data_IF_360090482959
#
_entry.id   IF_360090482959
#
_cell.length_a   1.000
_cell.length_b   1.000
_cell.length_c   1.000
_cell.angle_alpha   90.00
_cell.angle_beta   90.00
_cell.angle_gamma   90.00
#
_symmetry.space_group_name_H-M   'P 1'
#
loop_
_entity.id
_entity.type
_entity.pdbx_description
1 polymer ?
#
# COMPACT_ATOMS: atom_id res chain seq x y z
N UNK A 1 42.38 0.01 12.15
CA UNK A 1 41.35 -0.34 11.25
C UNK A 1 40.17 0.83 11.05
N UNK A 2 40.06 1.99 11.93
CA UNK A 2 39.56 2.95 12.29
C UNK A 2 39.76 4.12 11.48
N UNK A 3 41.38 4.49 11.27
CA UNK A 3 41.59 6.00 10.99
C UNK A 3 41.85 6.15 9.34
N UNK A 4 41.55 5.03 8.42
CA UNK A 4 41.56 5.33 7.01
C UNK A 4 39.81 5.82 6.65
N UNK A 5 38.71 6.00 7.44
CA UNK A 5 37.31 6.76 6.97
C UNK A 5 37.43 8.40 7.42
N UNK A 6 38.24 8.99 8.35
CA UNK A 6 38.14 10.46 8.76
C UNK A 6 39.39 10.87 7.77
N UNK A 7 40.10 10.76 6.46
CA UNK A 7 40.80 11.66 6.09
C UNK A 7 39.73 12.50 4.98
N UNK A 8 40.91 13.71 4.92
CA UNK A 8 39.97 15.02 4.13
C UNK A 8 40.02 14.23 2.53
N UNK A 9 40.71 13.33 2.53
CA UNK A 9 40.76 12.28 0.62
C UNK A 9 39.57 11.35 0.87
N UNK A 10 39.30 10.68 2.13
CA UNK A 10 38.53 9.62 2.00
C UNK A 10 36.88 10.19 2.31
N UNK A 11 36.55 11.73 3.37
CA UNK A 11 35.50 12.52 2.93
C UNK A 11 35.47 13.22 1.60
N UNK A 12 36.12 13.18 0.52
CA UNK A 12 36.13 14.33 -0.45
C UNK A 12 35.49 13.07 -1.39
N UNK A 13 35.92 11.65 -1.18
CA UNK A 13 35.69 10.66 -1.69
C UNK A 13 33.97 10.32 -1.85
N UNK A 14 33.86 10.35 -0.49
CA UNK A 14 32.39 10.13 -0.02
C UNK A 14 31.39 11.16 -0.60
N UNK A 15 31.75 12.30 -0.44
CA UNK A 15 31.41 13.63 -0.92
C UNK A 15 31.33 13.03 -2.74
N UNK A 16 32.06 12.74 -3.67
CA UNK A 16 31.63 12.95 -5.09
C UNK A 16 31.02 11.69 -5.08
N UNK A 17 31.23 10.93 -4.08
CA UNK A 17 29.89 9.26 -4.82
C UNK A 17 28.82 9.58 -4.20
N UNK A 18 28.37 10.47 -3.08
CA UNK A 18 26.84 11.16 -2.76
C UNK A 18 26.85 12.31 -3.64
N UNK A 19 27.45 12.99 -4.34
CA UNK A 19 27.25 14.32 -5.31
C UNK A 19 26.46 13.82 -6.76
N UNK A 20 27.10 12.43 -7.23
CA UNK A 20 26.77 12.33 -8.92
C UNK A 20 25.03 11.67 -8.66
N UNK A 21 25.00 10.48 -7.92
CA UNK A 21 23.55 10.38 -7.44
C UNK A 21 22.71 10.88 -7.03
N UNK A 22 22.97 12.59 -6.44
CA UNK A 22 22.17 13.59 -6.33
C UNK A 22 21.82 14.26 -7.07
N UNK A 23 23.13 15.07 -8.09
CA UNK A 23 22.77 15.63 -8.95
C UNK A 23 21.96 14.98 -10.35
N UNK A 24 22.73 13.04 -10.34
CA UNK A 24 21.59 12.71 -11.24
C UNK A 24 20.01 12.61 -10.99
N UNK A 25 19.65 12.24 -10.03
CA UNK A 25 18.51 12.87 -8.98
C UNK A 25 17.45 14.39 -9.09
N UNK A 26 18.71 15.07 -9.17
CA UNK A 26 18.08 16.51 -9.44
C UNK A 26 17.75 16.82 -10.77
N UNK A 27 18.69 16.04 -12.14
CA UNK A 27 18.45 16.30 -12.91
C UNK A 27 17.39 15.45 -13.99
N UNK A 28 16.90 14.24 -13.22
CA UNK A 28 15.91 13.44 -13.30
C UNK A 28 14.67 14.43 -13.01
N UNK A 29 14.52 14.60 -12.13
CA UNK A 29 13.28 15.55 -11.20
C UNK A 29 13.17 16.89 -12.06
N UNK A 30 14.10 17.50 -12.75
CA UNK A 30 13.77 18.81 -13.55
C UNK A 30 13.43 18.51 -15.22
N UNK A 31 13.58 17.50 -15.86
CA UNK A 31 13.52 16.86 -16.64
C UNK A 31 12.00 17.30 -17.07
N UNK A 32 11.68 17.73 -18.16
CA UNK A 32 10.29 17.37 -18.67
C UNK A 32 9.76 15.74 -18.91
N UNK A 33 8.55 15.66 -18.15
CA UNK A 33 7.85 14.52 -18.28
C UNK A 33 7.83 13.64 -19.69
N UNK A 34 7.91 12.68 -20.39
CA UNK A 34 7.94 11.70 -20.89
C UNK A 34 6.61 11.78 -21.30
N UNK A 35 5.47 11.76 -19.93
CA UNK A 35 4.00 10.96 -19.75
C UNK A 35 3.06 12.14 -18.93
N UNK A 36 1.94 12.34 -18.96
CA UNK A 36 1.50 12.78 -18.12
C UNK A 36 1.81 12.65 -16.69
N UNK A 37 1.63 13.95 -16.01
CA UNK A 37 2.00 13.95 -13.99
C UNK A 37 0.92 14.75 -13.73
N UNK A 38 0.98 14.03 -12.81
CA UNK A 38 -0.29 15.39 -11.93
C UNK A 38 0.71 15.68 -10.42
N UNK A 39 1.50 16.28 -10.50
CA UNK A 39 2.26 16.84 -8.94
C UNK A 39 1.41 17.80 -8.20
N UNK A 40 1.55 17.27 -7.00
CA UNK A 40 0.84 17.94 -6.10
C UNK A 40 1.78 17.94 -4.80
N UNK A 41 1.68 19.17 -4.06
CA UNK A 41 2.16 19.49 -2.83
C UNK A 41 1.98 18.63 -1.97
N UNK A 42 2.79 18.48 -0.44
CA UNK A 42 2.18 17.50 0.71
C UNK A 42 3.17 18.19 1.55
N UNK A 43 2.64 17.76 3.24
CA UNK A 43 3.54 18.08 4.08
C UNK A 43 4.54 16.98 4.39
N UNK A 44 4.36 15.57 4.00
CA UNK A 44 4.89 14.15 4.26
C UNK A 44 5.50 13.77 2.97
N UNK A 45 6.68 12.92 3.62
CA UNK A 45 7.87 12.51 2.50
C UNK A 45 6.99 11.05 1.66
N UNK A 46 5.94 10.63 2.50
CA UNK A 46 5.51 9.32 1.76
C UNK A 46 4.47 9.16 1.61
N UNK A 47 3.80 8.89 0.24
CA UNK A 47 2.13 8.35 0.22
C UNK A 47 2.34 6.88 -0.48
N UNK A 48 1.50 5.89 -0.19
CA UNK A 48 1.42 4.81 -0.43
C UNK A 48 0.79 4.21 -1.40
N UNK A 49 -0.74 5.09 -1.18
CA UNK A 49 -1.88 4.41 -2.14
C UNK A 49 -2.28 6.12 -2.85
N UNK A 50 -2.77 6.14 -4.07
CA UNK A 50 -3.97 6.49 -4.55
C UNK A 50 -5.00 5.98 -5.68
N UNK A 51 -6.23 6.35 -5.15
CA UNK A 51 -7.02 6.34 -6.08
C UNK A 51 -7.84 7.39 -6.96
N UNK A 52 -8.26 7.26 -8.11
CA UNK A 52 -8.94 7.75 -8.70
C UNK A 52 -10.74 7.27 -8.08
N UNK A 53 -11.43 8.90 -7.75
CA UNK A 53 -12.48 9.27 -7.14
C UNK A 53 -12.85 10.02 -8.43
N UNK A 54 -13.62 9.22 -9.52
CA UNK A 54 -14.43 9.78 -10.77
C UNK A 54 -15.34 10.64 -10.17
N UNK A 55 -16.48 10.67 -9.23
CA UNK A 55 -17.86 11.45 -8.89
C UNK A 55 -17.21 12.72 -8.64
N UNK A 56 -16.67 12.26 -8.06
CA UNK A 56 -15.91 14.09 -7.56
C UNK A 56 -14.57 14.77 -7.85
N UNK A 57 -14.08 13.61 -8.80
CA UNK A 57 -12.69 14.38 -10.12
C UNK A 57 -11.69 14.36 -8.85
N UNK A 58 -11.34 13.77 -8.21
CA UNK A 58 -10.20 13.75 -7.10
C UNK A 58 -9.43 12.48 -6.86
N UNK A 59 -8.04 12.78 -6.70
CA UNK A 59 -7.30 11.50 -5.92
C UNK A 59 -7.55 11.40 -4.71
N UNK A 60 -8.15 9.99 -3.87
CA UNK A 60 -7.87 10.11 -2.78
C UNK A 60 -6.59 9.51 -2.65
N UNK A 61 -5.81 9.69 -1.16
CA UNK A 61 -4.10 9.44 -1.41
C UNK A 61 -3.80 8.94 0.16
N UNK A 62 -3.63 7.99 0.54
CA UNK A 62 -3.22 7.60 1.84
C UNK A 62 -1.98 8.33 2.70
N UNK A 63 -2.07 8.61 3.74
CA UNK A 63 -1.04 9.25 4.20
C UNK A 63 -0.42 8.53 5.04
N UNK A 64 1.23 8.15 4.90
CA UNK A 64 1.86 7.11 5.27
C UNK A 64 2.22 7.63 7.13
N UNK A 65 2.03 8.53 7.26
CA UNK A 65 2.11 9.57 8.59
C UNK A 65 0.77 9.33 9.30
N UNK A 66 -0.48 8.33 8.75
CA UNK A 66 -1.49 8.55 9.00
C UNK A 66 -2.57 8.96 8.51
N UNK A 67 -4.35 8.60 7.87
CA UNK A 67 -5.09 9.54 7.52
C UNK A 67 -5.37 9.65 6.13
N UNK A 68 -5.95 10.30 5.98
CA UNK A 68 -6.26 10.07 4.09
C UNK A 68 -6.64 11.83 3.58
N UNK A 69 -5.57 11.94 2.76
CA UNK A 69 -6.19 13.48 2.51
C UNK A 69 -7.04 13.22 1.03
N UNK A 70 -7.21 14.71 -0.11
CA UNK A 70 -7.68 14.45 -1.33
C UNK A 70 -6.62 15.61 -2.45
N UNK A 71 -6.40 15.33 -3.43
CA UNK A 71 -5.99 16.07 -4.51
C UNK A 71 -7.01 16.29 -5.54
N UNK A 72 -7.90 17.49 -5.61
CA UNK A 72 -8.72 17.94 -6.36
C UNK A 72 -8.07 18.32 -7.90
N UNK A 73 -8.98 17.69 -8.91
CA UNK A 73 -8.25 18.04 -10.61
C UNK A 73 -9.62 18.97 -10.89
N UNK A 74 -9.11 19.96 -11.29
CA UNK A 74 -10.32 20.73 -11.56
C UNK A 74 -10.45 21.14 -12.64
N UNK A 75 -11.53 21.11 -13.17
CA UNK A 75 -11.74 22.02 -15.15
C UNK A 75 -10.51 22.58 -15.62
N UNK A 76 -10.36 22.00 -16.34
CA UNK A 76 -9.52 22.46 -17.34
C UNK A 76 -8.06 22.51 -17.16
N UNK A 77 -7.44 21.40 -15.92
CA UNK A 77 -6.27 21.42 -15.28
C UNK A 77 -5.14 21.52 -16.45
N UNK A 78 -4.38 22.57 -15.84
CA UNK A 78 -2.74 23.12 -17.46
C UNK A 78 -1.71 21.79 -16.95
N UNK A 79 -1.30 21.01 -17.51
CA UNK A 79 -0.35 20.27 -17.32
C UNK A 79 1.33 21.14 -16.90
N UNK A 80 1.41 20.72 -15.85
CA UNK A 80 2.76 21.96 -14.95
C UNK A 80 2.17 22.89 -13.85
N UNK A 81 0.71 22.09 -13.77
CA UNK A 81 0.16 23.16 -12.29
C UNK A 81 0.52 21.95 -11.10
N UNK A 82 1.19 22.85 -10.08
CA UNK A 82 1.14 21.88 -8.79
C UNK A 82 -0.40 21.96 -7.85
N UNK A 83 -0.83 20.92 -7.91
CA UNK A 83 -2.03 20.81 -7.50
C UNK A 83 -1.75 20.98 -5.42
N UNK A 84 -2.63 20.74 -4.90
CA UNK A 84 -2.25 21.00 -3.13
C UNK A 84 -3.15 19.53 -2.63
N UNK A 85 -2.63 18.84 -1.62
CA UNK A 85 -3.16 17.50 -0.37
C UNK A 85 -3.76 18.59 0.07
N UNK A 86 -5.44 17.98 0.73
CA UNK A 86 -6.14 18.14 1.01
C UNK A 86 -6.27 17.32 2.42
N UNK A 87 -6.11 17.24 3.75
CA UNK A 87 -6.47 16.56 4.68
C UNK A 87 -7.52 16.09 5.36
N UNK A 88 -8.33 15.04 5.10
CA UNK A 88 -9.98 15.24 4.95
C UNK A 88 -10.17 14.16 6.43
N UNK A 89 -9.12 12.72 6.40
CA UNK A 89 -9.08 12.06 7.69
C UNK A 89 -8.02 12.11 8.51
N UNK A 90 -8.27 12.62 9.61
CA UNK A 90 -6.65 12.17 10.76
C UNK A 90 -7.34 12.09 12.22
N UNK A 91 -7.27 10.59 12.68
CA UNK A 91 -7.83 9.72 13.89
C UNK A 91 -6.43 9.77 14.67
N UNK A 92 -6.98 10.66 16.43
CA UNK A 92 -5.95 10.43 17.40
C UNK A 92 -5.51 8.77 17.63
N UNK A 93 -7.12 8.50 17.77
CA UNK A 93 -6.55 6.80 17.28
C UNK A 93 -5.86 5.72 17.12
N UNK A 94 -5.60 6.53 15.91
CA UNK A 94 -4.63 5.99 14.60
C UNK A 94 -3.34 6.97 14.42
N UNK A 95 -2.99 7.40 15.71
CA UNK A 95 -1.92 8.40 15.42
C UNK A 95 -0.33 7.24 15.63
N UNK A 96 0.57 7.46 14.60
CA UNK A 96 1.58 6.19 14.38
C UNK A 96 1.47 4.90 13.32
N UNK A 97 0.19 4.46 13.29
CA UNK A 97 -0.29 3.89 11.93
C UNK A 97 0.10 4.45 10.36
N UNK A 98 0.78 3.45 9.82
CA UNK A 98 0.66 4.67 8.06
C UNK A 98 -0.72 3.81 7.70
N UNK A 99 -1.55 4.74 7.23
CA UNK A 99 -2.43 4.54 6.09
C UNK A 99 -1.52 3.96 4.62
N UNK A 100 -2.05 2.63 4.36
CA UNK A 100 -1.40 2.01 2.77
C UNK A 100 -2.67 2.23 2.29
N UNK A 101 -2.99 1.12 1.95
CA UNK A 101 -3.63 0.67 0.94
C UNK A 101 -5.72 0.87 0.74
N UNK A 102 -6.25 1.58 -0.24
CA UNK A 102 -7.16 2.41 -0.69
C UNK A 102 -8.43 1.11 -1.48
N UNK A 103 -9.46 1.43 -0.75
CA UNK A 103 -10.26 0.73 -2.16
C UNK A 103 -11.90 1.81 -1.91
N UNK A 104 -12.43 2.55 -2.73
CA UNK A 104 -13.62 2.80 -3.69
C UNK A 104 -14.63 2.11 -3.82
N UNK A 105 -15.64 1.82 -2.67
CA UNK A 105 -16.69 0.91 -2.92
C UNK A 105 -17.62 2.08 -3.21
N UNK A 106 -17.79 2.68 -4.67
CA UNK A 106 -18.76 3.62 -5.14
C UNK A 106 -20.55 3.23 -4.93
N UNK A 107 -20.95 2.00 -5.12
CA UNK A 107 -22.12 1.80 -4.86
C UNK A 107 -22.27 1.20 -3.50
N UNK A 108 -21.97 1.56 -2.60
CA UNK A 108 -22.20 2.04 -0.69
C UNK A 108 -21.52 3.24 -0.10
N UNK A 109 -20.84 4.39 -1.28
CA UNK A 109 -20.37 5.58 -1.08
C UNK A 109 -19.57 5.75 0.07
N UNK A 110 -18.69 5.01 -0.24
CA UNK A 110 -17.81 4.60 0.82
C UNK A 110 -16.01 4.23 0.33
N UNK A 111 -15.17 5.04 1.17
CA UNK A 111 -13.67 4.54 1.06
C UNK A 111 -13.34 3.74 1.91
N UNK A 112 -12.41 2.82 2.02
CA UNK A 112 -11.90 1.75 2.82
C UNK A 112 -10.57 1.92 3.09
N UNK A 113 -9.91 1.75 4.01
CA UNK A 113 -8.61 2.04 4.09
C UNK A 113 -7.57 1.31 4.93
N UNK A 114 -6.45 0.64 4.72
CA UNK A 114 -5.89 0.10 5.60
C UNK A 114 -5.07 0.91 6.07
N UNK A 115 -4.94 0.32 7.76
CA UNK A 115 -4.05 1.06 8.11
C UNK A 115 -3.03 0.18 9.26
N UNK A 116 -1.92 0.19 8.57
CA UNK A 116 -1.14 -0.81 9.39
C UNK A 116 -0.26 -0.02 10.77
N UNK A 117 -0.01 -1.32 11.53
CA UNK A 117 0.82 -1.00 13.03
C UNK A 117 2.27 -0.92 12.57
N UNK A 118 2.94 0.36 11.61
CA UNK A 118 4.30 -0.06 11.39
C UNK A 118 5.40 0.15 12.70
N UNK A 119 4.90 0.73 13.57
CA UNK A 119 5.86 1.04 14.88
C UNK A 119 5.72 -0.34 16.12
N UNK A 120 4.79 -1.30 15.72
CA UNK A 120 4.46 -2.63 17.05
C UNK A 120 3.95 -2.49 17.87
N UNK A 121 3.64 -0.74 17.73
CA UNK A 121 3.02 -0.57 19.13
C UNK A 121 1.54 -0.48 19.69
N UNK A 122 0.73 -1.22 18.44
CA UNK A 122 -0.65 -0.64 18.05
C UNK A 122 -1.00 -1.75 17.58
N UNK A 123 -1.89 -2.05 16.61
CA UNK A 123 -2.64 -2.54 16.25
C UNK A 123 -2.74 -2.58 14.25
N UNK A 124 -2.71 -3.66 13.52
CA UNK A 124 -3.32 -3.05 12.13
C UNK A 124 -4.70 -3.07 12.10
N UNK A 125 -5.71 -2.22 11.36
CA UNK A 125 -6.58 -2.03 11.40
C UNK A 125 -7.39 -1.99 9.64
N UNK A 126 -8.50 -2.07 9.47
CA UNK A 126 -9.34 -1.52 8.47
C UNK A 126 -10.30 -0.60 8.61
N UNK A 127 -10.28 0.62 8.59
CA UNK A 127 -11.51 1.53 8.48
C UNK A 127 -12.30 1.84 7.41
N UNK A 128 -13.63 2.44 7.43
CA UNK A 128 -14.79 2.41 6.11
C UNK A 128 -14.83 4.28 6.16
N UNK A 129 -14.97 4.98 5.59
CA UNK A 129 -15.16 6.33 5.59
C UNK A 129 -16.57 6.28 4.56
N UNK A 130 -17.94 7.09 4.98
CA UNK A 130 -18.59 7.59 3.91
C UNK A 130 -17.62 8.80 3.14
N UNK A 131 -17.87 8.30 1.64
CA UNK A 131 -17.02 9.49 0.68
C UNK A 131 -17.29 11.00 0.65
N UNK A 132 -18.52 11.21 1.50
CA UNK A 132 -18.89 12.66 0.74
C UNK A 132 -18.63 13.45 2.56
N UNK A 133 -18.50 13.10 3.41
CA UNK A 133 -18.51 13.51 4.56
C UNK A 133 -17.39 12.98 5.12
N UNK A 134 -16.73 12.29 4.74
CA UNK A 134 -15.62 11.51 5.31
C UNK A 134 -15.82 11.05 7.26
N UNK A 135 -16.77 11.02 7.20
CA UNK A 135 -17.32 10.40 8.58
C UNK A 135 -17.19 8.84 8.78
N UNK A 136 -16.24 8.74 9.91
CA UNK A 136 -15.87 6.70 10.04
C UNK A 136 -17.64 6.34 10.20
N UNK A 137 -17.91 5.17 9.12
CA UNK A 137 -18.69 4.40 9.45
C UNK A 137 -18.43 2.91 10.02
N UNK A 138 -17.06 2.24 10.32
CA UNK A 138 -16.55 1.39 11.13
C UNK A 138 -14.91 1.34 11.32
N UNK A 139 -14.19 0.66 11.94
CA UNK A 139 -12.72 0.67 12.47
C UNK A 139 -12.71 -0.87 12.80
N UNK A 140 -12.59 -1.84 12.45
CA UNK A 140 -11.54 -2.92 12.71
C UNK A 140 -10.72 -3.53 12.71
N UNK A 141 -10.43 -3.50 14.20
CA UNK A 141 -8.65 -4.32 14.74
C UNK A 141 -8.82 -5.67 13.82
N UNK A 142 -7.64 -5.78 13.24
CA UNK A 142 -7.57 -6.89 12.26
C UNK A 142 -5.95 -7.64 12.66
N UNK A 143 -5.47 -7.26 13.81
CA UNK A 143 -4.05 -7.35 14.16
C UNK A 143 -3.40 -7.01 15.94
N UNK A 144 -2.55 -7.37 16.53
CA UNK A 144 -1.87 -6.83 17.71
C UNK A 144 -3.15 -6.85 19.10
N UNK A 145 -2.64 -6.29 20.12
CA UNK A 145 -3.15 -6.48 21.36
C UNK A 145 -4.40 -5.98 21.26
N UNK A 146 -5.32 -6.99 21.67
CA UNK A 146 -6.91 -6.80 22.00
C UNK A 146 -7.69 -7.80 21.06
N UNK A 147 -7.43 -8.29 20.34
CA UNK A 147 -8.65 -9.20 19.23
C UNK A 147 -9.01 -9.74 20.35
N UNK A 148 -10.67 -9.93 20.08
CA UNK A 148 -11.55 -11.38 21.02
C UNK A 148 -10.78 -12.39 20.20
N UNK A 149 -10.03 -13.63 20.71
CA UNK A 149 -10.24 -14.87 20.65
C UNK A 149 -11.51 -15.19 19.86
N UNK A 150 -11.70 -15.59 18.13
CA UNK A 150 -12.22 -16.17 17.81
C UNK A 150 -12.59 -17.49 18.63
N UNK A 151 -13.84 -17.60 19.35
CA UNK A 151 -13.79 -18.74 20.28
C UNK A 151 -15.23 -19.66 18.78
N UNK A 152 -14.21 -21.07 18.48
CA UNK A 152 -15.59 -22.11 18.68
C UNK A 152 -15.96 -22.06 19.94
N UNK A 153 -17.37 -22.36 19.48
CA UNK A 153 -18.15 -22.84 20.42
C UNK A 153 -18.95 -21.91 21.64
N UNK A 154 -20.16 -21.95 21.93
CA UNK A 154 -20.95 -21.30 22.85
C UNK A 154 -20.13 -21.60 24.50
N UNK A 155 -20.19 -20.28 24.97
CA UNK A 155 -20.85 -20.01 26.34
C UNK A 155 -20.64 -18.84 27.18
N UNK A 156 -21.66 -18.29 27.87
CA UNK A 156 -21.96 -17.46 28.66
C UNK A 156 -20.94 -16.99 29.79
N UNK A 157 -20.73 -15.73 30.23
CA UNK A 157 -20.78 -15.08 31.45
C UNK A 157 -20.00 -13.92 31.36
N UNK A 158 -20.70 -12.79 32.23
CA UNK A 158 -20.51 -11.15 32.75
C UNK A 158 -18.90 -10.82 33.22
N UNK A 159 -18.68 -9.67 32.99
CA UNK A 159 -18.43 -8.39 33.92
C UNK A 159 -17.30 -8.09 34.20
N UNK A 160 -16.61 -6.74 34.03
CA UNK A 160 -15.75 -6.18 34.80
C UNK A 160 -15.05 -4.92 34.11
N UNK A 161 -15.41 -3.39 34.19
CA UNK A 161 -14.15 -2.45 34.18
C UNK A 161 -13.44 -1.92 34.96
N UNK A 162 -12.04 -1.06 34.54
CA UNK A 162 -11.66 0.11 34.91
C UNK A 162 -10.49 0.22 34.35
N UNK A 163 -10.63 1.82 33.91
CA UNK A 163 -10.47 2.41 33.53
C UNK A 163 -8.57 2.73 34.23
N UNK A 164 -7.68 3.56 33.59
CA UNK A 164 -7.22 4.71 33.52
C UNK A 164 -6.35 4.91 32.54
N UNK A 165 -5.73 6.32 32.64
CA UNK A 165 -5.40 7.31 31.44
C UNK A 165 -3.81 7.29 31.25
N UNK A 166 -3.44 8.24 29.93
CA UNK A 166 -2.21 8.46 29.51
C UNK A 166 -2.29 9.01 29.01
N UNK A 167 -1.34 10.17 29.49
CA UNK A 167 -1.21 11.80 28.36
C UNK A 167 -0.75 11.64 27.35
N UNK A 168 -0.41 12.12 26.00
CA UNK A 168 0.27 12.18 24.60
C UNK A 168 1.64 13.10 25.05
N UNK A 169 2.95 12.54 24.41
CA UNK A 169 3.77 13.35 24.00
C UNK A 169 3.66 13.30 22.31
N UNK A 170 4.06 13.98 21.85
CA UNK A 170 3.89 14.22 20.21
C UNK A 170 5.54 13.87 20.19
N UNK A 171 7.01 13.16 19.08
CA UNK A 171 7.78 13.40 18.72
C UNK A 171 7.82 12.73 17.23
N UNK A 172 8.78 13.12 16.91
CA UNK A 172 9.13 13.40 15.04
C UNK A 172 9.98 12.41 14.79
N UNK A 173 9.55 11.58 14.02
CA UNK A 173 10.79 10.34 13.56
C UNK A 173 11.19 10.79 12.14
N UNK A 174 12.72 10.35 12.26
CA UNK A 174 13.75 10.92 11.09
C UNK A 174 13.55 10.17 9.69
N UNK A 175 13.20 10.65 8.78
CA UNK A 175 12.62 9.37 7.08
C UNK A 175 13.54 8.18 6.22
N UNK A 176 14.84 8.51 7.12
CA UNK A 176 15.78 6.93 6.59
C UNK A 176 15.75 5.63 7.62
N UNK A 177 15.05 5.88 8.57
CA UNK A 177 14.50 4.28 9.30
C UNK A 177 13.10 3.45 8.96
N UNK A 178 12.68 4.20 7.93
CA UNK A 178 10.97 3.81 7.71
C UNK A 178 11.19 3.02 6.53
N UNK A 179 12.24 3.20 5.31
CA UNK A 179 12.58 2.53 4.25
C UNK A 179 13.12 1.14 4.48
N UNK A 180 13.94 0.86 5.63
CA UNK A 180 13.91 -0.16 6.60
C UNK A 180 12.94 -1.07 6.84
N UNK A 181 12.06 -0.45 7.57
CA UNK A 181 10.71 -1.40 7.62
C UNK A 181 9.90 -1.75 6.70
N UNK A 182 10.10 -1.15 5.35
CA UNK A 182 9.09 -1.28 4.90
C UNK A 182 10.04 -2.70 3.90
N UNK A 183 11.20 -2.95 4.13
CA UNK A 183 11.94 -3.84 3.29
C UNK A 183 12.21 -4.81 4.60
N UNK A 184 11.42 -4.53 5.57
CA UNK A 184 12.02 -5.77 6.77
C UNK A 184 13.17 -6.02 7.16
N UNK A 185 14.49 -4.83 6.95
CA UNK A 185 15.22 -5.13 7.78
C UNK A 185 15.95 -3.68 8.87
N UNK A 186 14.76 -3.16 9.90
CA UNK A 186 14.97 -2.79 10.16
C UNK A 186 14.52 -3.45 11.65
N UNK A 187 14.96 -3.12 12.80
CA UNK A 187 14.63 -2.98 14.14
C UNK A 187 13.54 -2.07 14.50
N UNK A 188 12.85 -2.25 15.82
CA UNK A 188 12.01 -1.11 16.61
C UNK A 188 13.10 -0.25 17.20
N UNK A 189 13.23 0.73 17.32
CA UNK A 189 14.18 1.68 18.12
C UNK A 189 13.62 1.53 19.21
N UNK A 190 12.57 1.25 19.70
CA UNK A 190 12.32 1.35 21.28
C UNK A 190 11.79 -0.20 21.64
N UNK A 191 11.95 0.27 23.17
CA UNK A 191 12.25 -1.47 23.71
C UNK A 191 10.59 -1.77 23.65
N UNK A 192 10.99 -3.60 23.64
CA UNK A 192 9.36 -3.90 23.93
C UNK A 192 8.70 -3.32 24.72
N UNK A 193 7.38 -3.13 24.73
CA UNK A 193 6.70 -3.68 25.65
C UNK A 193 5.82 -4.73 25.63
N UNK A 194 5.80 -5.34 27.08
CA UNK A 194 5.74 -6.40 27.49
C UNK A 194 4.70 -7.73 26.40
N UNK A 195 5.80 -8.36 25.95
CA UNK A 195 4.13 -9.15 25.05
C UNK A 195 3.45 -10.10 25.66
N UNK A 196 2.58 -10.22 25.31
CA UNK A 196 1.29 -11.08 24.94
C UNK A 196 2.10 -12.56 24.47
N UNK A 197 2.43 -13.85 24.76
CA UNK A 197 3.38 -14.74 24.45
C UNK A 197 1.65 -15.38 23.69
N UNK A 198 1.69 -15.09 22.14
CA UNK A 198 0.61 -15.67 21.26
C UNK A 198 0.56 -14.90 19.88
N UNK A 199 0.57 -13.44 20.12
CA UNK A 199 0.55 -12.80 18.78
C UNK A 199 1.06 -12.90 17.37
N UNK A 200 0.47 -13.48 16.35
CA UNK A 200 0.99 -13.77 15.14
C UNK A 200 1.61 -12.13 14.57
N UNK A 201 2.63 -12.37 14.39
CA UNK A 201 3.09 -10.94 13.33
C UNK A 201 2.59 -10.54 12.24
N UNK A 202 1.96 -9.12 12.44
CA UNK A 202 1.51 -9.08 10.83
C UNK A 202 1.40 -7.67 10.20
N UNK A 203 1.26 -7.16 9.40
CA UNK A 203 1.42 -5.92 8.39
C UNK A 203 0.44 -5.79 7.45
N UNK A 204 -1.18 -5.67 7.67
CA UNK A 204 -1.88 -5.31 6.95
C UNK A 204 -1.64 -4.36 6.18
N UNK A 205 -2.18 -4.38 4.59
CA UNK A 205 -1.21 -3.73 3.58
C UNK A 205 -2.25 -3.21 2.19
N UNK A 206 -2.93 -4.11 1.84
CA UNK A 206 -4.06 -3.46 0.51
C UNK A 206 -5.21 -3.87 0.73
N UNK A 207 -6.45 -2.99 -0.17
CA UNK A 207 -8.04 -3.96 0.24
C UNK A 207 -8.09 -4.27 -1.16
N UNK A 208 -8.99 -5.21 -0.84
CA UNK A 208 -10.39 -4.94 -2.24
C UNK A 208 -11.87 -4.87 -1.41
N UNK A 209 -12.70 -5.07 -2.37
CA UNK A 209 -14.16 -4.89 -2.13
C UNK A 209 -14.69 -5.96 -3.42
N UNK A 210 -15.41 -6.23 -3.23
CA UNK A 210 -16.51 -7.40 -3.59
C UNK A 210 -17.96 -6.94 -3.71
N UNK A 211 -18.73 -7.50 -4.85
CA UNK A 211 -19.99 -7.11 -4.96
C UNK A 211 -21.34 -6.95 -3.80
N UNK A 212 -20.84 -7.57 -3.05
CA UNK A 212 -21.68 -7.73 -1.48
C UNK A 212 -21.24 -6.54 -0.85
N UNK A 213 -20.23 -6.04 -0.75
CA UNK A 213 -19.57 -5.05 -0.05
C UNK A 213 -18.40 -5.30 1.22
N UNK A 214 -18.10 -6.80 0.90
CA UNK A 214 -16.75 -7.57 1.94
C UNK A 214 -15.54 -7.16 1.15
N UNK A 215 -14.90 -7.03 2.46
CA UNK A 215 -13.80 -5.96 2.15
C UNK A 215 -12.79 -7.22 2.09
N UNK A 216 -11.66 -7.24 1.52
CA UNK A 216 -10.23 -7.98 1.42
C UNK A 216 -9.21 -7.71 1.85
N UNK A 217 -8.32 -8.21 2.76
CA UNK A 217 -7.18 -7.29 3.23
C UNK A 217 -6.12 -8.23 3.39
N UNK A 218 -4.82 -7.99 2.53
CA UNK A 218 -3.72 -8.47 2.54
C UNK A 218 -2.65 -8.28 3.86
N UNK A 219 -2.36 -8.97 3.96
CA UNK A 219 -1.38 -9.30 5.62
C UNK A 219 0.21 -9.40 4.47
N UNK A 220 0.72 -8.12 4.61
CA UNK A 220 1.71 -8.40 4.30
C UNK A 220 3.62 -9.17 4.83
N UNK A 221 3.43 -9.56 6.05
CA UNK A 221 3.70 -10.60 6.78
C UNK A 221 3.59 -11.68 7.60
N UNK A 222 2.00 -11.91 7.68
CA UNK A 222 1.39 -13.13 7.91
C UNK A 222 1.22 -13.78 6.71
N UNK A 223 0.99 -13.47 5.96
CA UNK A 223 0.86 -14.31 4.15
C UNK A 223 -0.63 -14.65 4.26
N UNK A 224 -1.61 -14.05 4.72
CA UNK A 224 -2.81 -13.99 5.11
C UNK A 224 -4.04 -13.11 4.65
N UNK A 225 -5.05 -13.57 4.08
CA UNK A 225 -6.40 -12.52 3.97
C UNK A 225 -7.71 -12.59 4.92
N UNK A 226 -7.28 -11.17 5.71
CA UNK A 226 -8.88 -11.06 6.29
C UNK A 226 -10.14 -10.52 5.03
N UNK A 227 -11.09 -11.70 5.96
CA UNK A 227 -12.55 -11.21 4.78
C UNK A 227 -13.13 -10.42 5.59
N UNK A 228 -13.74 -9.17 5.50
CA UNK A 228 -14.38 -8.25 6.59
C UNK A 228 -15.93 -8.34 5.84
N UNK A 229 -17.09 -8.18 6.71
CA UNK A 229 -18.28 -7.87 6.11
C UNK A 229 -18.70 -6.63 6.03
N UNK A 230 -19.28 -5.88 5.88
CA UNK A 230 -20.09 -4.17 4.75
C UNK A 230 -20.13 -3.75 5.99
N UNK A 231 -20.66 -4.48 7.55
CA UNK A 231 -20.83 -3.47 8.68
C UNK A 231 -19.44 -3.69 9.30
N UNK A 232 -18.19 -4.52 9.10
CA UNK A 232 -16.77 -4.21 9.48
C UNK A 232 -16.54 -5.34 10.09
N UNK A 233 -17.48 -6.25 10.28
CA UNK A 233 -17.19 -7.76 11.37
C UNK A 233 -16.02 -8.59 10.61
N UNK A 234 -15.87 -9.26 10.65
CA UNK A 234 -14.67 -9.89 10.32
C UNK A 234 -15.36 -11.33 10.64
N UNK A 235 -15.35 -11.82 8.64
CA UNK A 235 -16.13 -12.86 8.65
C UNK A 235 -15.18 -13.97 8.73
N UNK A 236 -14.01 -14.24 7.63
CA UNK A 236 -13.15 -14.99 8.44
C UNK A 236 -11.54 -15.00 7.46
N UNK A 237 -10.60 -15.61 7.61
CA UNK A 237 -9.26 -15.45 7.43
C UNK A 237 -8.70 -16.63 6.55
N UNK A 238 -8.34 -16.14 4.97
CA UNK A 238 -8.43 -16.88 4.28
C UNK A 238 -6.53 -17.55 3.93
N UNK A 239 -6.14 -18.88 4.45
CA UNK A 239 -5.17 -18.76 3.92
C UNK A 239 -4.50 -20.21 3.72
N UNK A 240 -3.35 -20.02 2.92
CA UNK A 240 -2.99 -21.06 1.84
C UNK A 240 -1.37 -20.93 2.08
N UNK A 241 -0.96 -22.47 1.44
CA UNK A 241 0.79 -22.84 1.74
C UNK A 241 1.02 -22.32 0.61
N UNK A 242 0.36 -21.72 -0.27
CA UNK A 242 0.96 -21.00 -1.57
C UNK A 242 1.39 -19.50 -1.02
N UNK A 243 0.75 -18.69 -0.52
CA UNK A 243 0.93 -17.59 0.14
C UNK A 243 2.06 -17.24 0.66
N UNK A 244 3.01 -18.41 1.14
CA UNK A 244 4.35 -18.21 1.43
C UNK A 244 5.57 -19.46 0.56
N UNK A 245 5.90 -18.70 -0.32
CA UNK A 245 6.98 -19.14 -0.75
C UNK A 245 8.25 -20.08 0.10
N UNK A 246 8.61 -21.31 -0.57
CA UNK A 246 9.97 -22.23 0.35
C UNK A 246 10.75 -21.25 0.27
N UNK A 247 11.31 -20.41 -0.38
CA UNK A 247 12.89 -19.77 0.10
C UNK A 247 12.39 -18.70 1.20
N UNK A 248 13.14 -18.61 2.17
CA UNK A 248 13.11 -17.63 2.99
C UNK A 248 13.02 -16.46 2.87
N UNK A 249 14.64 -15.86 1.94
CA UNK A 249 14.34 -14.78 2.10
C UNK A 249 13.27 -14.00 0.85
N UNK A 250 12.64 -14.87 0.36
CA UNK A 250 11.46 -14.48 -0.41
C UNK A 250 9.94 -14.05 0.74
N UNK A 251 10.67 -14.11 1.91
CA UNK A 251 8.94 -14.23 3.19
C UNK A 251 9.44 -12.96 3.52
N UNK A 252 10.44 -11.68 3.47
CA UNK A 252 10.16 -10.73 3.91
C UNK A 252 9.51 -9.67 4.00
N UNK A 253 8.86 -9.61 2.75
CA UNK A 253 7.56 -9.32 2.12
C UNK A 253 6.88 -10.17 1.50
N UNK A 254 5.63 -10.30 1.61
CA UNK A 254 4.45 -11.28 1.87
C UNK A 254 3.56 -11.10 0.46
N UNK A 255 2.43 -11.24 0.64
CA UNK A 255 1.01 -10.87 -0.25
C UNK A 255 1.07 -8.89 0.47
N UNK A 256 0.82 -8.84 -0.83
CA UNK A 256 0.42 -7.69 -1.02
C UNK A 256 -0.88 -6.60 -1.67
N UNK A 257 -0.56 -6.05 -3.10
CA UNK A 257 -1.55 -5.47 -4.04
C UNK A 257 -2.31 -7.13 -4.11
N UNK A 258 -4.04 -6.43 -3.90
CA UNK A 258 -4.92 -7.55 -4.41
C UNK A 258 -6.15 -6.12 -4.89
N UNK A 259 -6.80 -7.09 -6.21
CA UNK A 259 -8.37 -6.68 -6.47
C UNK A 259 -8.72 -7.91 -6.69
N UNK A 260 -10.48 -7.22 -7.00
CA UNK A 260 -11.53 -8.32 -7.21
C UNK A 260 -12.08 -8.78 -8.52
N UNK A 261 -12.33 -9.63 -9.16
CA UNK A 261 -12.00 -9.54 -10.65
C UNK A 261 -13.76 -9.63 -10.44
N UNK A 262 -14.17 -8.95 -11.39
CA UNK A 262 -16.00 -8.98 -11.71
C UNK A 262 -16.85 -10.58 -11.98
N UNK A 263 -15.77 -11.88 -12.00
CA UNK A 263 -16.31 -12.79 -11.92
C UNK A 263 -16.24 -13.57 -10.30
N UNK A 264 -15.74 -12.94 -9.72
CA UNK A 264 -16.32 -13.44 -7.88
C UNK A 264 -15.11 -13.82 -7.67
N UNK A 265 -14.24 -14.51 -7.94
CA UNK A 265 -12.55 -14.08 -7.32
C UNK A 265 -11.09 -13.11 -7.40
N UNK A 266 -10.36 -13.08 -6.27
CA UNK A 266 -9.33 -12.24 -6.19
C UNK A 266 -8.64 -12.13 -6.90
N UNK A 267 -7.39 -11.75 -7.42
CA UNK A 267 -6.24 -12.00 -7.79
C UNK A 267 -5.35 -11.10 -7.02
N UNK A 268 -4.41 -11.75 -6.32
CA UNK A 268 -2.99 -11.09 -5.27
C UNK A 268 -1.52 -11.56 -6.02
N UNK A 269 -1.51 -10.73 -5.90
CA UNK A 269 0.35 -10.63 -6.10
C UNK A 269 1.49 -10.80 -4.36
N UNK A 270 2.47 -12.06 -4.28
CA UNK A 270 3.28 -11.78 -3.75
C UNK A 270 4.44 -11.24 -4.11
N UNK A 271 4.83 -10.09 -3.06
CA UNK A 271 6.11 -8.85 -3.24
C UNK A 271 7.24 -9.61 -4.00
N UNK A 272 8.02 -10.20 -3.05
CA UNK A 272 9.60 -10.88 -3.51
C UNK A 272 9.00 -12.26 -4.31
N UNK A 273 7.94 -12.97 -4.22
CA UNK A 273 8.03 -14.26 -5.39
C UNK A 273 7.70 -13.63 -6.71
N UNK A 274 7.12 -12.97 -6.97
CA UNK A 274 6.35 -11.72 -7.92
C UNK A 274 4.79 -13.13 -8.75
N UNK A 275 5.31 -14.39 -7.26
CA UNK A 275 3.50 -14.63 -8.14
C UNK A 275 2.41 -14.45 -7.98
N UNK A 276 1.49 -14.35 -9.11
CA UNK A 276 0.23 -14.16 -9.19
C UNK A 276 -0.97 -15.02 -8.67
N UNK A 277 -1.59 -15.06 -7.75
CA UNK A 277 -2.62 -15.75 -6.93
C UNK A 277 -3.67 -15.65 -7.81
N UNK A 278 -4.34 -16.87 -7.99
CA UNK A 278 -6.40 -16.39 -8.05
C UNK A 278 -6.79 -17.15 -6.88
N UNK A 279 -7.58 -16.60 -6.09
CA UNK A 279 -8.59 -17.15 -5.22
C UNK A 279 -9.86 -17.13 -5.21
N UNK A 280 -10.47 -18.49 -5.28
CA UNK A 280 -12.34 -18.97 -5.53
C UNK A 280 -12.68 -18.35 -4.83
N UNK A 281 -13.03 -17.53 -4.07
CA UNK A 281 -13.58 -17.20 -3.13
C UNK A 281 -14.82 -18.64 -2.29
N UNK A 282 -15.54 -18.74 -3.28
CA UNK A 282 -16.73 -19.37 -2.79
C UNK A 282 -16.02 -21.16 -2.69
N UNK A 283 -15.31 -21.25 -3.66
CA UNK A 283 -14.68 -22.93 -3.15
C UNK A 283 -13.55 -22.67 -1.91
N UNK A 284 -13.16 -21.89 -1.68
CA UNK A 284 -11.86 -21.62 -0.78
C UNK A 284 -10.70 -21.65 -1.31
N UNK A 285 -10.69 -21.77 -2.55
CA UNK A 285 -9.31 -22.55 -3.29
C UNK A 285 -8.62 -21.24 -3.82
N UNK A 286 -7.15 -21.46 -4.09
CA UNK A 286 -6.14 -20.75 -3.76
C UNK A 286 -5.07 -21.07 -5.02
N UNK A 287 -5.09 -20.84 -6.42
CA UNK A 287 -4.41 -21.32 -7.53
C UNK A 287 -3.36 -20.47 -7.42
N UNK A 288 -2.12 -21.10 -8.17
CA UNK A 288 -0.88 -20.13 -9.07
C UNK A 288 -1.46 -19.73 -10.45
N UNK A 289 -1.36 -18.58 -10.69
CA UNK A 289 -1.62 -17.63 -12.16
C UNK A 289 -0.34 -18.37 -12.80
N UNK A 290 -0.45 -19.29 -13.93
CA UNK A 290 0.87 -19.25 -14.66
C UNK A 290 1.53 -17.88 -15.35
N UNK A 291 2.02 -17.38 -15.28
CA UNK A 291 2.68 -15.92 -15.84
C UNK A 291 3.59 -16.25 -16.76
N UNK A 292 3.51 -15.95 -18.11
CA UNK A 292 4.54 -15.57 -18.86
C UNK A 292 4.54 -14.77 -19.54
N UNK A 293 5.73 -14.37 -20.07
CA UNK A 293 6.50 -12.91 -20.88
C UNK A 293 6.82 -12.04 -20.03
N UNK A 294 6.96 -12.52 -18.72
CA UNK A 294 8.17 -12.14 -17.68
C UNK A 294 7.80 -12.41 -16.45
N UNK A 295 8.50 -11.68 -15.16
CA UNK A 295 8.41 -11.56 -14.44
C UNK A 295 7.66 -10.68 -13.53
N UNK A 296 6.90 -10.84 -12.38
CA UNK A 296 6.37 -9.68 -11.54
C UNK A 296 6.88 -9.61 -10.29
N UNK A 297 8.35 -9.65 -10.08
CA UNK A 297 8.73 -9.88 -8.94
C UNK A 297 8.81 -8.44 -8.62
N UNK A 298 8.79 -8.01 -7.23
CA UNK A 298 8.77 -6.64 -7.12
C UNK A 298 7.45 -6.06 -7.32
N UNK A 299 6.29 -6.71 -7.43
CA UNK A 299 5.09 -6.30 -7.60
C UNK A 299 4.29 -6.09 -6.41
N UNK A 300 4.05 -4.80 -6.20
CA UNK A 300 2.97 -4.18 -5.53
C UNK A 300 1.85 -4.11 -5.47
N UNK A 301 1.18 -2.71 -5.55
CA UNK A 301 -0.32 -2.65 -6.08
C UNK A 301 -0.59 -3.35 -7.02
N UNK A 302 -2.19 -3.39 -7.25
CA UNK A 302 -2.66 -4.48 -8.10
C UNK A 302 -3.58 -3.36 -8.49
N UNK A 303 -4.43 -2.83 -10.00
CA UNK A 303 -5.53 -2.09 -10.45
C UNK A 303 -6.03 -3.07 -11.83
N UNK A 304 -6.89 -3.73 -11.97
CA UNK A 304 -8.33 -3.78 -12.96
C UNK A 304 -8.15 -2.77 -13.98
N UNK A 305 -7.38 -2.76 -15.17
CA UNK A 305 -8.35 -1.99 -16.51
C UNK A 305 -9.36 -2.52 -17.11
N UNK A 306 -9.42 -3.48 -16.95
CA UNK A 306 -10.85 -4.14 -17.72
C UNK A 306 -10.25 -5.88 -16.97
N UNK A 307 -11.45 -6.99 -17.29
CA UNK A 307 -11.43 -8.13 -16.94
C UNK A 307 -10.39 -8.75 -17.45
N UNK A 308 -9.79 -8.73 -18.34
CA UNK A 308 -8.40 -9.77 -19.21
C UNK A 308 -7.39 -8.70 -19.14
N UNK A 309 -7.03 -7.63 -18.27
CA UNK A 309 -5.96 -6.48 -18.13
C UNK A 309 -5.72 -6.53 -16.95
N UNK A 310 -4.80 -6.31 -16.29
CA UNK A 310 -4.27 -5.73 -14.68
C UNK A 310 -2.86 -4.92 -14.96
N UNK A 311 -2.44 -3.95 -13.87
CA UNK A 311 -1.43 -3.33 -14.34
C UNK A 311 -1.48 -3.60 -12.58
N UNK A 312 -0.06 -4.02 -12.65
CA UNK A 312 1.13 -4.32 -11.65
C UNK A 312 2.05 -3.22 -11.52
N UNK A 313 1.76 -2.71 -9.91
CA UNK A 313 2.27 -1.62 -9.78
C UNK A 313 3.59 -2.42 -9.26
N UNK A 314 4.97 -1.70 -9.02
CA UNK A 314 5.86 -1.77 -8.30
C UNK A 314 7.50 -1.65 -8.89
N UNK A 315 8.88 -1.99 -8.73
CA UNK A 315 9.76 -1.69 -9.13
C UNK A 315 10.99 -2.22 -9.77
N UNK A 316 11.50 -2.00 -10.65
CA UNK A 316 11.61 -0.40 -11.43
C UNK A 316 10.90 -0.30 -12.54
N UNK A 317 9.54 -0.79 -12.81
CA UNK A 317 8.76 -0.49 -13.66
C UNK A 317 7.33 -1.16 -13.22
N UNK A 318 6.22 -0.35 -13.87
CA UNK A 318 4.87 -1.20 -13.97
C UNK A 318 5.06 -2.00 -14.77
N UNK A 319 3.71 -2.83 -14.83
CA UNK A 319 4.04 -3.91 -15.64
C UNK A 319 2.38 -4.05 -16.45
N UNK A 320 1.93 -4.19 -17.46
CA UNK A 320 0.68 -4.56 -17.78
C UNK A 320 0.85 -6.09 -18.27
N UNK A 321 -0.47 -6.87 -17.39
CA UNK A 321 -0.55 -8.61 -17.21
C UNK A 321 -1.93 -8.82 -18.31
N UNK A 322 -2.16 -9.35 -19.06
CA UNK A 322 -3.54 -9.96 -19.89
C UNK A 322 -3.36 -11.36 -19.76
N UNK A 323 -4.82 -11.65 -19.55
CA UNK A 323 -5.01 -13.04 -19.55
C UNK A 323 -6.42 -12.69 -20.13
N UNK A 324 -6.70 -14.33 -20.92
CA UNK A 324 -7.93 -14.59 -21.73
C UNK A 324 -8.60 -16.00 -21.02
N UNK A 325 -8.23 -16.54 -20.18
CA UNK A 325 -8.23 -17.64 -19.82
C UNK A 325 -9.09 -17.33 -18.67
N UNK A 326 -9.75 -16.92 -17.80
CA UNK A 326 -10.11 -16.72 -16.29
C UNK A 326 -9.07 -16.53 -15.32
N UNK A 327 -7.88 -16.22 -15.66
CA UNK A 327 -7.00 -15.62 -14.99
C UNK A 327 -5.99 -17.06 -14.89
N UNK A 328 -6.15 -18.68 -15.35
CA UNK A 328 -5.36 -19.62 -15.40
C UNK A 328 -3.85 -19.50 -15.99
N UNK A 329 -4.12 -18.62 -16.96
CA UNK A 329 -2.94 -18.44 -17.26
C UNK A 329 -2.57 -16.66 -17.56
N UNK A 330 -1.54 -16.40 -17.96
CA UNK A 330 -1.33 -14.72 -17.81
C UNK A 330 -0.25 -14.63 -18.84
N UNK A 331 0.22 -13.51 -19.36
CA UNK A 331 1.39 -12.76 -20.17
C UNK A 331 1.30 -11.46 -19.68
N UNK A 332 2.44 -11.32 -19.51
CA UNK A 332 3.25 -9.74 -19.15
C UNK A 332 3.23 -9.04 -20.17
N UNK A 333 2.87 -8.49 -20.83
CA UNK A 333 2.39 -8.00 -22.91
C UNK A 333 3.52 -6.61 -23.04
N UNK A 334 3.23 -5.74 -21.60
CA UNK A 334 3.90 -4.21 -22.03
C UNK A 334 4.47 -4.29 -20.52
N UNK A 335 5.34 -3.09 -20.30
CA UNK A 335 6.15 -2.44 -19.64
C UNK A 335 6.32 -1.10 -19.39
N UNK A 336 6.03 -0.06 -18.47
CA UNK A 336 6.38 1.17 -18.25
C UNK A 336 7.61 1.61 -17.28
N UNK A 337 8.34 2.55 -17.87
CA UNK A 337 9.74 2.58 -17.13
C UNK A 337 9.60 4.37 -16.48
N UNK A 338 9.53 3.97 -15.27
CA UNK A 338 8.90 5.39 -14.52
C UNK A 338 10.43 6.43 -14.11
N UNK A 339 9.90 7.40 -13.04
CA UNK A 339 11.41 7.47 -12.05
C UNK A 339 11.22 6.70 -10.97
N UNK A 340 12.53 5.67 -11.58
CA UNK A 340 12.36 4.66 -10.72
C UNK A 340 12.86 4.87 -9.38
N UNK A 341 13.89 6.34 -8.76
CA UNK A 341 14.25 6.75 -7.67
C UNK A 341 13.00 7.02 -6.71
N UNK A 342 11.49 7.13 -7.27
CA UNK A 342 10.19 7.71 -6.09
C UNK A 342 9.25 6.56 -5.71
N UNK A 343 10.42 5.34 -6.40
CA UNK A 343 9.27 3.80 -6.28
C UNK A 343 7.72 4.13 -6.63
N UNK A 344 7.33 2.90 -7.63
CA UNK A 344 5.98 3.25 -7.54
C UNK A 344 5.23 1.88 -6.83
N UNK A 345 4.38 2.11 -6.11
CA UNK A 345 3.97 1.71 -5.20
C UNK A 345 2.11 0.88 -5.33
N UNK A 346 1.06 2.15 -5.94
CA UNK A 346 -0.10 1.93 -6.19
C UNK A 346 -0.58 1.81 -7.97
N UNK A 347 -1.34 1.40 -8.31
CA UNK A 347 -2.06 2.44 -9.64
C UNK A 347 -3.77 2.10 -9.45
N UNK A 348 -3.98 3.46 -10.75
CA UNK A 348 -5.30 3.56 -10.54
C UNK A 348 -5.95 4.08 -12.15
N UNK A 349 -6.80 3.51 -12.47
CA UNK A 349 -7.78 3.90 -13.46
C UNK A 349 -8.37 5.38 -13.84
N UNK A 350 -7.88 6.08 -14.51
CA UNK A 350 -8.99 7.77 -14.69
C UNK A 350 -8.75 7.72 -16.22
N UNK A 351 -9.96 7.66 -16.70
CA UNK A 351 -10.87 7.93 -18.12
C UNK A 351 -9.98 6.87 -19.02
N UNK A 352 -9.86 5.87 -18.63
CA UNK A 352 -9.22 4.72 -19.12
C UNK A 352 -7.72 4.74 -18.93
N UNK A 353 -7.09 5.52 -18.75
CA UNK A 353 -5.57 5.81 -18.82
C UNK A 353 -5.20 5.61 -17.24
N UNK A 354 -4.03 4.43 -16.77
CA UNK A 354 -3.48 4.11 -15.99
C UNK A 354 -2.42 5.07 -15.15
N UNK A 355 -2.95 5.65 -13.48
CA UNK A 355 -1.49 6.02 -13.08
C UNK A 355 -1.16 5.55 -11.91
N UNK A 356 0.06 6.02 -11.96
CA UNK A 356 1.03 5.17 -10.80
C UNK A 356 1.18 6.17 -9.77
N UNK A 357 0.91 5.97 -8.43
CA UNK A 357 1.31 6.43 -7.41
C UNK A 357 2.75 5.96 -7.09
N UNK A 358 3.54 6.95 -7.23
CA UNK A 358 5.03 6.79 -6.18
C UNK A 358 5.24 7.45 -5.17
N UNK A 359 5.98 6.51 -4.14
CA UNK A 359 5.79 6.51 -2.43
C UNK A 359 7.09 7.49 -1.84
N UNK A 360 7.17 8.17 -2.92
CA UNK A 360 8.48 9.21 -2.51
C UNK A 360 8.14 10.45 -2.59
N UNK A 361 7.80 11.51 -2.02
CA UNK A 361 8.07 12.94 -2.10
C UNK A 361 9.36 13.89 -2.10
N UNK A 362 9.46 14.79 -3.00
CA UNK A 362 11.12 15.24 -3.75
C UNK A 362 10.55 17.13 -3.48
N UNK A 363 11.74 17.43 -2.89
CA UNK A 363 11.70 19.05 -2.66
C UNK A 363 11.58 19.11 -1.19
N UNK A 364 12.01 20.72 -1.12
CA UNK A 364 12.37 21.40 0.17
C UNK A 364 11.76 23.07 -0.09
N UNK A 365 11.17 23.62 0.88
CA UNK A 365 10.57 23.17 1.75
C UNK A 365 9.30 21.96 1.80
N UNK A 366 8.38 22.15 0.76
CA UNK A 366 7.34 21.30 0.27
C UNK A 366 8.09 20.12 -0.56
N UNK A 367 7.23 18.95 0.05
CA UNK A 367 7.22 17.81 -0.65
C UNK A 367 6.19 17.61 -1.78
N UNK A 368 7.07 17.31 -3.31
CA UNK A 368 6.01 17.48 -4.41
C UNK A 368 5.96 15.80 -4.52
N UNK A 369 4.91 15.29 -4.92
CA UNK A 369 4.83 14.12 -4.82
C UNK A 369 3.77 13.85 -6.73
N UNK A 370 3.92 12.66 -6.85
CA UNK A 370 3.67 12.47 -8.06
C UNK A 370 2.73 11.52 -8.64
N UNK A 371 1.64 11.47 -9.24
CA UNK A 371 0.42 10.43 -9.75
C UNK A 371 1.06 10.41 -11.53
N UNK A 372 1.70 9.83 -11.88
CA UNK A 372 2.39 9.45 -13.64
C UNK A 372 1.61 8.75 -14.55
N UNK A 373 0.88 9.07 -15.50
CA UNK A 373 0.19 8.47 -16.38
C UNK A 373 1.53 7.48 -17.40
N UNK A 374 1.14 6.11 -16.94
CA UNK A 374 2.26 4.77 -17.23
C UNK A 374 1.49 4.44 -18.44
N UNK A 375 2.60 5.01 -19.61
CA UNK A 375 1.95 4.25 -21.16
C UNK A 375 3.39 3.29 -21.12
N UNK A 376 2.31 2.18 -21.45
CA UNK A 376 2.99 1.01 -21.55
C UNK A 376 3.69 0.98 -23.10
N UNK A 377 4.54 -0.02 -22.88
CA UNK A 377 4.86 0.05 -24.56
C UNK A 377 5.59 -1.63 -24.04
N UNK A 378 5.26 -2.47 -25.37
CA UNK A 378 5.43 -4.21 -25.76
C UNK A 378 6.84 -4.00 -25.96
N UNK A 379 6.70 -5.57 -25.32
CA UNK A 379 8.65 -5.73 -25.17
C UNK A 379 9.22 -5.63 -26.59
#
# INVERSE_FOLDING_TARGET
MVSFLCSTKSLFIFFIISAIPVAYIISVERAEPSTHVYHYHSSGWLRECAKWDDLDRRFIVSLFEGGVALVEVPDGHSPGTILEEIIVVKEPELAGNASLGIAVDRRRNRVLVVNADVMRNRYGSLAAYDRSTWRRLFLTQLSGPGLPSIPIQKKRVLGGFRKDGVTSKAYSIPTYGLFFVLLGLGGSPYPPHMHSKGDEKSFADDVAVDEEGNAYVTDAKASKIWKVGVDGEILSIIRSPLFTPKEWYKTLVGLNGIVYHPNGYLLVIHTFSGNLLKIEIEKEEVKLVKVGGGKLVFGDGLELMSPTKLVVAGNPSGRLVESSDEWETATVTAKYSGPAHRLATAATVKDGKVYLNHLLGMGYPRKTHALVEAVFSAY
#
